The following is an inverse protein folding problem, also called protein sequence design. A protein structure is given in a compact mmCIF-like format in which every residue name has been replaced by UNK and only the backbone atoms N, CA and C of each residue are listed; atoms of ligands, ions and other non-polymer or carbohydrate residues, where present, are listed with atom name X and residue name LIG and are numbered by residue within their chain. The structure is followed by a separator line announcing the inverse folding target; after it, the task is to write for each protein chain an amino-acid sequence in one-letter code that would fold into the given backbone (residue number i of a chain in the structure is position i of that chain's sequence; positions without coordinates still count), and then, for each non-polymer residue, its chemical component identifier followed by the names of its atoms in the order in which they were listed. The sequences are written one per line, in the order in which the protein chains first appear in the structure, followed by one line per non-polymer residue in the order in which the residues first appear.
data_IF_062555256593
#
_entry.id   IF_062555256593
#
_cell.length_a   1.000
_cell.length_b   1.000
_cell.length_c   1.000
_cell.angle_alpha   90.00
_cell.angle_beta   90.00
_cell.angle_gamma   90.00
#
_symmetry.space_group_name_H-M   'P 1'
#
loop_
_entity.id
_entity.type
_entity.pdbx_description
1 polymer ?
#
# COMPACT_ATOMS: atom_id res chain seq x y z
N UNK A 1 26.91 8.01 16.13
CA UNK A 1 27.59 6.44 16.62
C UNK A 1 26.71 5.05 16.01
N UNK A 2 25.47 5.09 16.61
CA UNK A 2 24.52 4.06 16.54
C UNK A 2 23.58 3.98 15.12
N UNK A 3 24.25 4.87 14.18
CA UNK A 3 23.85 5.12 13.08
C UNK A 3 23.97 4.00 11.99
N UNK A 4 25.30 4.07 12.08
CA UNK A 4 26.55 3.22 10.81
C UNK A 4 26.42 1.92 11.12
N UNK A 5 25.61 0.80 12.42
CA UNK A 5 25.99 -0.58 12.74
C UNK A 5 24.44 -1.37 11.89
N UNK A 6 23.82 -0.62 11.19
CA UNK A 6 22.65 -1.34 10.60
C UNK A 6 22.63 -1.44 9.30
N UNK A 7 24.37 -1.16 8.50
CA UNK A 7 24.20 -1.02 7.40
C UNK A 7 23.97 -3.02 6.43
N UNK A 8 24.00 -3.83 7.43
CA UNK A 8 23.94 -5.14 6.35
C UNK A 8 22.42 -5.32 6.35
N UNK A 9 21.27 -5.13 7.42
CA UNK A 9 20.06 -5.69 7.39
C UNK A 9 19.03 -5.15 6.54
N UNK A 10 18.29 -5.88 5.60
CA UNK A 10 17.00 -4.97 4.82
C UNK A 10 16.21 -4.78 6.27
N UNK A 11 15.46 -3.39 5.90
CA UNK A 11 14.54 -3.02 6.74
C UNK A 11 13.18 -2.93 5.58
N UNK A 12 11.93 -3.71 6.77
CA UNK A 12 11.00 -4.05 5.83
C UNK A 12 9.99 -2.52 5.93
N UNK A 13 9.11 -2.21 5.33
CA UNK A 13 8.26 -1.71 5.27
C UNK A 13 7.22 -1.96 5.90
N UNK A 14 6.03 -1.03 6.94
CA UNK A 14 5.26 -1.09 7.65
C UNK A 14 3.78 -0.57 7.16
N UNK A 15 2.93 -0.94 7.42
CA UNK A 15 1.72 -0.30 6.94
C UNK A 15 1.06 0.27 8.11
N UNK A 16 0.70 1.13 8.62
CA UNK A 16 0.56 1.40 10.05
C UNK A 16 -1.12 2.32 9.47
N UNK A 17 -2.06 2.11 10.70
CA UNK A 17 -3.51 2.56 10.07
C UNK A 17 -4.17 2.97 11.47
N UNK A 18 -4.34 4.10 11.67
CA UNK A 18 -4.74 4.80 12.65
C UNK A 18 -6.53 5.16 12.46
N UNK A 19 -7.13 5.03 13.17
CA UNK A 19 -8.79 5.36 12.99
C UNK A 19 -9.24 5.74 14.30
N UNK A 20 -9.53 6.95 14.57
CA UNK A 20 -9.90 7.44 15.86
C UNK A 20 -11.08 7.81 15.22
N UNK A 21 -12.97 7.85 16.29
CA UNK A 21 -13.70 8.56 16.24
C UNK A 21 -13.86 9.92 16.60
N UNK A 22 -14.46 11.06 15.43
CA UNK A 22 -14.67 12.21 15.34
C UNK A 22 -15.59 12.60 16.27
N UNK A 23 -15.57 13.68 17.53
CA UNK A 23 -16.38 13.82 18.39
C UNK A 23 -17.64 14.64 17.17
N UNK A 24 -19.03 14.73 17.98
CA UNK A 24 -20.01 14.72 16.57
C UNK A 24 -20.51 16.43 16.80
N UNK A 25 -19.65 17.57 17.54
CA UNK A 25 -19.84 18.90 17.23
C UNK A 25 -18.27 19.57 16.67
N UNK A 26 -17.26 18.43 16.48
CA UNK A 26 -16.07 18.87 15.68
C UNK A 26 -16.30 18.53 14.24
N UNK A 27 -17.38 17.70 13.71
CA UNK A 27 -17.33 17.23 12.17
C UNK A 27 -17.12 18.42 11.27
N UNK A 28 -17.68 19.56 11.64
CA UNK A 28 -17.04 20.45 10.28
C UNK A 28 -15.78 21.08 10.35
N UNK A 29 -14.97 21.28 11.95
CA UNK A 29 -13.77 21.76 11.59
C UNK A 29 -12.92 20.82 11.30
N UNK A 30 -12.95 19.52 11.34
CA UNK A 30 -11.70 18.00 10.95
C UNK A 30 -11.93 18.08 9.64
N UNK A 31 -12.98 18.27 8.57
CA UNK A 31 -14.28 18.66 7.13
C UNK A 31 -12.74 19.72 6.88
N UNK A 32 -12.91 20.98 7.34
CA UNK A 32 -12.03 22.25 6.70
C UNK A 32 -10.63 22.37 7.72
N UNK A 33 -10.05 21.40 8.51
CA UNK A 33 -9.11 21.46 8.75
C UNK A 33 -8.28 20.43 7.58
N UNK A 34 -8.87 19.44 7.23
CA UNK A 34 -8.43 18.55 6.16
C UNK A 34 -8.35 18.69 4.78
N UNK A 35 -9.27 19.83 4.22
CA UNK A 35 -8.78 20.74 2.96
C UNK A 35 -8.19 21.24 3.16
N UNK A 36 -7.62 22.00 4.27
CA UNK A 36 -6.46 23.26 4.59
C UNK A 36 -5.07 22.22 4.12
N UNK A 37 -4.91 20.79 4.99
CA UNK A 37 -4.21 20.19 5.00
C UNK A 37 -3.78 19.74 3.34
N UNK A 38 -4.84 19.18 2.67
CA UNK A 38 -4.81 18.69 1.08
C UNK A 38 -4.33 19.66 0.33
N UNK A 39 -4.24 20.78 0.74
CA UNK A 39 -3.27 21.89 -0.25
C UNK A 39 -2.31 21.90 -0.76
N UNK A 40 -1.56 21.42 0.42
CA UNK A 40 -0.03 20.79 0.59
C UNK A 40 0.29 19.95 1.30
N UNK A 41 0.00 18.81 0.84
CA UNK A 41 -0.05 17.43 1.78
C UNK A 41 1.81 16.83 2.48
N UNK A 42 2.49 17.72 1.57
CA UNK A 42 3.80 17.27 2.09
C UNK A 42 4.52 18.36 2.86
N UNK A 43 4.11 19.74 2.45
CA UNK A 43 4.49 20.85 3.35
C UNK A 43 3.26 21.48 4.80
N UNK A 44 2.08 20.90 4.92
CA UNK A 44 1.19 21.49 5.77
C UNK A 44 1.58 21.66 7.42
N UNK A 45 0.83 22.55 8.06
CA UNK A 45 1.20 22.81 9.08
C UNK A 45 1.29 22.01 10.15
N UNK A 46 0.25 20.97 10.06
CA UNK A 46 -0.46 19.82 10.81
C UNK A 46 0.25 18.48 11.02
N UNK A 47 0.77 18.32 9.56
CA UNK A 47 1.02 17.01 9.78
C UNK A 47 2.13 16.87 8.10
N UNK A 48 3.19 17.81 8.57
CA UNK A 48 4.00 18.08 6.93
C UNK A 48 4.40 16.62 6.78
N UNK A 49 4.38 15.70 5.76
CA UNK A 49 4.79 14.43 5.24
C UNK A 49 5.78 14.49 4.63
N UNK A 50 6.41 15.53 4.12
CA UNK A 50 7.62 15.32 3.19
C UNK A 50 8.74 15.87 4.80
N UNK A 51 8.28 16.04 5.92
CA UNK A 51 9.73 16.12 6.99
C UNK A 51 9.57 14.62 7.76
N UNK A 52 9.24 13.67 7.38
CA UNK A 52 9.59 12.42 7.54
C UNK A 52 10.10 11.62 7.08
N UNK A 53 11.47 11.46 7.00
CA UNK A 53 12.72 10.55 5.89
C UNK A 53 12.35 9.72 5.58
N UNK A 54 11.65 8.69 6.47
CA UNK A 54 11.23 6.90 6.16
C UNK A 54 10.02 6.76 5.48
N UNK A 55 9.39 7.76 5.30
CA UNK A 55 7.81 7.38 4.98
C UNK A 55 7.72 7.81 3.07
N UNK A 56 6.81 6.27 2.77
CA UNK A 56 6.88 6.65 1.33
C UNK A 56 5.78 6.94 1.26
N UNK A 57 4.44 6.82 1.89
CA UNK A 57 2.98 7.57 1.24
C UNK A 57 2.39 7.96 2.59
N UNK A 58 1.37 8.91 2.63
CA UNK A 58 0.94 9.34 3.63
C UNK A 58 -0.17 9.54 3.21
N UNK A 59 -1.53 9.12 4.19
CA UNK A 59 -3.09 9.45 3.59
C UNK A 59 -3.71 10.12 5.08
N UNK A 60 -4.65 10.97 4.62
CA UNK A 60 -5.53 11.48 6.06
C UNK A 60 -7.33 11.77 5.11
N UNK A 61 -8.30 10.87 5.67
CA UNK A 61 -9.48 10.77 5.31
C UNK A 61 -10.13 10.78 6.10
N UNK A 62 -12.00 10.86 5.98
CA UNK A 62 -12.71 10.59 6.92
C UNK A 62 -13.45 9.60 6.51
N UNK A 63 -13.63 8.70 7.78
CA UNK A 63 -15.45 8.00 7.03
C UNK A 63 -16.98 8.23 7.89
N UNK A 64 -17.34 8.60 6.40
CA UNK A 64 -18.73 9.59 7.15
C UNK A 64 -19.76 8.49 8.06
N UNK A 65 -20.02 9.83 8.79
CA UNK A 65 -21.21 8.97 9.74
C UNK A 65 -22.13 7.88 8.92
N UNK A 66 -22.28 6.48 9.82
CA UNK A 66 -23.06 5.36 9.46
C UNK A 66 -24.28 5.33 10.10
N UNK A 67 -25.46 4.68 9.90
CA UNK A 67 -26.17 4.15 10.52
C UNK A 67 -26.50 2.39 10.32
N UNK A 68 -26.50 1.74 11.76
CA UNK A 68 -27.22 0.22 11.45
C UNK A 68 -28.32 0.54 12.22
N UNK A 69 -29.03 -0.92 12.08
CA UNK A 69 -30.14 -1.06 12.64
C UNK A 69 -30.12 -0.64 13.66
N UNK A 70 -29.11 -0.69 14.93
CA UNK A 70 -29.33 -0.28 16.23
C UNK A 70 -28.76 0.49 16.68
N UNK A 71 -27.55 1.44 15.80
CA UNK A 71 -26.59 2.35 16.33
C UNK A 71 -26.04 3.54 15.59
N UNK A 72 -25.93 4.56 15.46
CA UNK A 72 -25.15 5.40 14.93
C UNK A 72 -23.66 5.00 15.20
N UNK A 73 -23.35 5.09 13.73
CA UNK A 73 -21.52 4.76 13.76
C UNK A 73 -21.33 6.06 13.73
N UNK A 74 -20.17 6.87 14.04
CA UNK A 74 -19.69 8.54 14.51
C UNK A 74 -18.76 8.39 12.86
N UNK A 75 -18.26 9.56 12.96
CA UNK A 75 -17.88 10.08 12.01
C UNK A 75 -16.29 9.27 12.09
N UNK A 76 -15.21 9.19 11.23
CA UNK A 76 -14.09 8.54 11.70
C UNK A 76 -12.93 9.32 11.07
N UNK A 77 -12.20 9.68 11.63
CA UNK A 77 -10.33 10.19 11.21
C UNK A 77 -9.76 8.91 10.95
N UNK A 78 -9.23 8.42 9.80
CA UNK A 78 -8.16 7.75 10.05
C UNK A 78 -6.96 8.44 8.93
N UNK A 79 -6.02 8.13 9.57
CA UNK A 79 -4.51 8.14 8.92
C UNK A 79 -3.85 7.06 8.84
N UNK A 80 -3.44 6.65 7.62
CA UNK A 80 -2.62 5.83 6.66
C UNK A 80 -1.22 5.86 6.71
N UNK A 81 -0.29 5.29 7.14
CA UNK A 81 0.88 5.68 6.42
C UNK A 81 2.11 4.02 5.97
N UNK A 82 2.11 4.49 4.83
CA UNK A 82 3.17 3.12 4.72
C UNK A 82 4.65 3.52 4.44
N UNK A 83 5.66 3.04 5.68
CA UNK A 83 6.87 3.51 6.24
C UNK A 83 7.86 2.43 6.43
N UNK A 84 9.28 3.06 6.49
CA UNK A 84 10.34 2.36 6.76
C UNK A 84 9.80 1.37 8.53
N UNK A 85 10.45 0.21 8.64
CA UNK A 85 10.09 -0.07 10.00
C UNK A 85 11.18 0.38 11.24
N UNK A 86 10.90 0.51 12.05
CA UNK A 86 9.67 0.00 13.14
C UNK A 86 8.76 0.88 13.31
N UNK A 87 7.53 0.62 13.61
CA UNK A 87 6.34 0.93 13.52
C UNK A 87 6.57 2.27 14.57
N UNK A 88 7.06 1.45 15.98
CA UNK A 88 7.31 2.61 17.04
C UNK A 88 8.09 3.89 16.83
N UNK A 89 9.21 3.93 15.93
CA UNK A 89 10.05 5.07 15.33
C UNK A 89 9.07 6.13 14.28
N UNK A 90 8.06 5.26 13.47
CA UNK A 90 7.30 5.97 12.42
C UNK A 90 6.37 7.11 13.47
N UNK A 91 5.37 6.27 14.58
CA UNK A 91 4.87 6.41 15.39
C UNK A 91 5.18 8.07 16.12
N UNK A 92 6.37 8.09 16.70
CA UNK A 92 6.97 9.02 17.62
C UNK A 92 7.11 10.20 16.95
N UNK A 93 7.51 9.58 15.26
CA UNK A 93 7.74 11.01 14.10
C UNK A 93 6.51 11.45 13.83
N UNK A 94 5.56 10.65 13.90
CA UNK A 94 4.70 11.45 13.25
C UNK A 94 3.75 12.39 14.34
N UNK A 95 4.18 12.11 15.67
CA UNK A 95 3.54 13.01 16.86
C UNK A 95 4.56 14.00 17.55
N UNK A 96 5.55 14.00 16.79
CA UNK A 96 6.56 15.31 16.57
C UNK A 96 6.69 15.85 15.64
N UNK A 97 6.30 15.62 14.50
CA UNK A 97 6.47 16.18 12.94
C UNK A 97 5.88 17.89 13.02
N UNK A 98 5.71 18.17 13.85
CA UNK A 98 4.62 20.07 14.23
C UNK A 98 4.08 20.12 15.27
N UNK A 99 4.45 21.06 15.73
CA UNK A 99 4.34 21.69 17.29
C UNK A 99 2.06 21.49 16.82
N UNK A 100 1.82 21.83 16.17
CA UNK A 100 0.31 21.70 15.53
C UNK A 100 -0.40 20.44 15.47
N UNK A 101 0.11 19.41 15.64
CA UNK A 101 -0.04 18.23 15.38
C UNK A 101 -1.67 17.42 15.93
N UNK A 102 -1.27 18.06 17.28
CA UNK A 102 -2.60 17.98 18.12
C UNK A 102 -3.70 18.41 17.56
N UNK A 103 -3.85 19.52 16.63
CA UNK A 103 -5.01 20.32 15.95
C UNK A 103 -6.08 19.16 15.37
N UNK A 104 -5.21 17.84 14.98
CA UNK A 104 -5.91 17.34 14.00
C UNK A 104 -6.66 16.37 15.05
N UNK A 105 -6.31 15.74 16.40
CA UNK A 105 -6.34 14.63 17.22
C UNK A 105 -7.42 15.28 17.93
N UNK A 106 -7.32 16.90 18.47
CA UNK A 106 -7.95 17.10 19.25
C UNK A 106 -9.49 17.28 18.96
N UNK A 107 -10.17 16.97 17.80
CA UNK A 107 -11.11 16.44 17.20
C UNK A 107 -11.23 15.32 17.59
N UNK A 108 -11.20 14.42 17.66
CA UNK A 108 -11.67 12.96 18.47
C UNK A 108 -12.00 12.68 19.68
N UNK A 109 -12.78 11.87 20.16
CA UNK A 109 -12.93 11.42 21.22
C UNK A 109 -12.00 10.47 22.13
N UNK A 110 -11.80 10.86 23.36
CA UNK A 110 -10.59 10.34 24.24
C UNK A 110 -9.33 10.93 24.18
N UNK A 111 -9.40 12.14 23.11
CA UNK A 111 -8.16 12.66 22.77
C UNK A 111 -7.43 13.43 23.88
N UNK A 112 -6.12 13.59 24.77
CA UNK A 112 -6.18 13.82 25.94
C UNK A 112 -5.80 15.44 25.69
N UNK A 113 -6.64 16.38 26.60
CA UNK A 113 -6.57 17.83 26.58
C UNK A 113 -5.44 18.48 26.92
N UNK A 114 -4.51 17.89 27.56
CA UNK A 114 -2.74 18.39 27.26
C UNK A 114 -2.19 17.34 27.21
N UNK A 115 -2.06 17.52 25.72
CA UNK A 115 -1.04 16.26 25.46
C UNK A 115 0.20 16.32 25.65
N UNK A 116 0.93 15.49 26.39
CA UNK A 116 2.64 15.16 26.10
C UNK A 116 2.78 14.28 24.87
N UNK A 117 4.16 13.92 24.33
CA UNK A 117 4.68 13.18 23.21
C UNK A 117 4.11 11.55 23.69
N UNK A 118 4.17 11.37 24.98
CA UNK A 118 3.86 10.04 25.55
C UNK A 118 2.50 10.09 25.23
N UNK A 119 1.64 10.60 25.57
CA UNK A 119 0.38 10.72 25.81
C UNK A 119 -0.43 10.56 24.41
N UNK A 120 0.45 11.56 23.76
CA UNK A 120 0.25 10.96 21.98
C UNK A 120 0.55 10.13 21.70
N UNK A 121 1.26 9.40 21.75
CA UNK A 121 1.93 7.57 21.16
C UNK A 121 1.16 7.16 21.82
N UNK A 122 0.92 7.04 23.31
CA UNK A 122 -0.40 6.19 23.65
C UNK A 122 -1.62 6.11 23.15
N UNK A 123 -2.16 7.64 22.50
CA UNK A 123 -3.61 7.84 22.04
C UNK A 123 -3.37 6.74 20.27
N UNK A 124 -2.11 7.40 19.49
CA UNK A 124 -1.88 6.86 18.62
C UNK A 124 -2.20 5.14 18.66
N UNK A 125 -1.35 4.46 19.48
CA UNK A 125 -1.37 2.98 19.64
C UNK A 125 -2.72 2.41 20.03
N UNK A 126 -3.43 3.32 20.99
CA UNK A 126 -4.94 2.43 21.27
C UNK A 126 -5.55 2.81 19.85
N UNK A 127 -5.05 3.67 18.81
CA UNK A 127 -6.11 3.18 17.82
C UNK A 127 -5.50 3.10 16.69
N UNK A 128 -4.75 2.07 16.49
CA UNK A 128 -4.14 1.12 15.62
C UNK A 128 -4.81 0.41 15.24
N UNK A 129 -5.79 0.15 14.54
CA UNK A 129 -6.29 -0.99 13.71
C UNK A 129 -5.54 -2.54 12.84
N UNK A 130 -5.26 -3.33 13.37
CA UNK A 130 -4.66 -4.21 12.67
C UNK A 130 -5.31 -4.30 11.15
N UNK A 131 -4.17 -4.85 9.98
CA UNK A 131 -4.53 -4.77 8.43
C UNK A 131 -4.52 -6.36 8.52
N UNK A 132 -6.27 -6.67 8.32
CA UNK A 132 -6.39 -7.88 7.47
C UNK A 132 -5.72 -8.54 6.40
N UNK A 133 -5.08 -7.63 5.68
CA UNK A 133 -4.15 -8.04 4.38
C UNK A 133 -3.47 -7.08 4.23
N UNK A 134 -2.33 -7.58 3.49
CA UNK A 134 -1.46 -6.07 3.43
C UNK A 134 -0.53 -6.49 2.34
N UNK A 135 0.02 -5.48 1.03
CA UNK A 135 1.09 -5.86 0.12
C UNK A 135 1.84 -4.77 -0.25
N UNK A 136 3.45 -5.25 0.17
CA UNK A 136 4.03 -4.08 -0.55
C UNK A 136 4.94 -4.75 -1.52
N UNK A 137 5.10 -3.70 -2.68
CA UNK A 137 5.98 -4.25 -3.83
C UNK A 137 7.27 -4.53 -4.16
N UNK A 138 7.83 -4.19 -3.55
CA UNK A 138 9.38 -4.60 -2.98
C UNK A 138 9.71 -4.64 -1.88
N UNK A 139 9.87 -5.93 -0.78
CA UNK A 139 10.03 -6.02 0.86
C UNK A 139 11.04 -5.96 1.07
N UNK A 140 11.53 -4.65 1.26
CA UNK A 140 13.06 -4.64 2.11
C UNK A 140 13.79 -3.68 1.78
N UNK A 141 13.28 -2.57 0.54
CA UNK A 141 13.56 -1.45 -0.37
C UNK A 141 13.16 -0.06 0.16
N UNK A 142 13.96 0.26 1.21
CA UNK A 142 13.81 1.41 2.12
C UNK A 142 13.68 2.81 1.29
N UNK A 143 13.54 3.78 2.03
CA UNK A 143 12.44 4.82 1.34
C UNK A 143 13.83 5.96 0.68
N UNK A 144 15.54 5.27 2.10
CA UNK A 144 17.10 6.06 1.31
C UNK A 144 17.55 5.49 0.31
N UNK A 145 17.01 4.27 0.03
CA UNK A 145 17.37 3.34 -1.19
C UNK A 145 16.52 3.49 -2.16
N UNK A 146 15.58 4.17 -2.24
CA UNK A 146 14.54 4.73 -3.42
C UNK A 146 15.42 5.85 -3.85
N UNK A 147 15.36 6.99 -2.75
CA UNK A 147 15.78 8.24 -3.29
C UNK A 147 17.64 8.21 -3.87
N UNK A 148 17.98 7.46 -3.13
CA UNK A 148 19.73 6.70 -3.41
C UNK A 148 19.41 6.38 -4.90
N UNK A 149 19.05 5.83 -5.00
CA UNK A 149 19.13 4.69 -6.30
C UNK A 149 18.13 5.69 -7.44
N UNK A 150 17.80 6.33 -7.46
CA UNK A 150 16.70 7.13 -8.45
C UNK A 150 17.78 8.69 -8.58
N UNK A 151 18.69 9.26 -7.76
CA UNK A 151 19.86 10.21 -8.07
C UNK A 151 21.32 9.71 -8.36
N UNK A 152 21.33 8.35 -8.05
CA UNK A 152 22.15 7.30 -8.78
C UNK A 152 22.28 7.29 -10.18
N UNK A 153 20.74 7.14 -10.57
CA UNK A 153 20.56 6.81 -12.25
C UNK A 153 20.94 8.07 -12.99
N UNK A 154 20.24 9.39 -12.45
CA UNK A 154 20.49 10.61 -13.10
C UNK A 154 21.85 10.91 -12.93
N UNK A 155 22.62 10.59 -11.94
CA UNK A 155 24.23 11.14 -12.06
C UNK A 155 25.20 10.24 -12.87
N UNK A 156 24.63 9.04 -13.03
CA UNK A 156 25.45 7.83 -14.22
C UNK A 156 24.81 8.54 -15.38
N UNK A 157 23.47 8.97 -15.62
CA UNK A 157 23.07 9.45 -17.15
C UNK A 157 23.97 10.63 -17.09
N UNK A 158 24.05 11.42 -16.51
CA UNK A 158 24.89 12.97 -16.76
C UNK A 158 26.26 12.66 -16.95
N UNK A 159 26.53 11.90 -15.88
CA UNK A 159 28.33 11.13 -16.49
C UNK A 159 28.11 10.52 -18.11
N UNK A 160 27.47 9.77 -18.54
CA UNK A 160 27.26 8.86 -19.71
C UNK A 160 27.19 10.09 -20.70
N UNK A 161 26.59 11.05 -20.42
CA UNK A 161 26.36 12.23 -21.67
C UNK A 161 27.18 13.36 -21.76
N UNK A 162 28.27 13.52 -20.82
CA UNK A 162 29.76 14.36 -21.11
C UNK A 162 30.29 13.80 -22.11
N UNK A 163 30.37 12.48 -22.65
CA UNK A 163 31.07 11.87 -24.04
C UNK A 163 30.40 10.90 -24.38
N UNK A 164 31.24 11.21 -26.33
CA UNK A 164 30.74 9.86 -27.09
C UNK A 164 31.79 8.53 -26.13
N UNK A 165 30.66 7.45 -26.55
CA UNK A 165 31.38 6.19 -26.32
C UNK A 165 31.10 5.50 -26.89
N UNK A 166 31.38 6.04 -28.58
CA UNK A 166 32.13 5.44 -29.87
C UNK A 166 32.51 4.66 -29.57
N UNK A 167 32.65 3.36 -29.95
CA UNK A 167 33.42 2.47 -30.44
C UNK A 167 34.22 1.61 -29.13
N UNK A 168 33.78 1.78 -28.40
CA UNK A 168 34.44 1.35 -26.59
C UNK A 168 33.31 0.26 -26.87
N UNK A 169 33.95 -0.84 -25.43
CA UNK A 169 33.28 -2.16 -25.48
C UNK A 169 32.19 -1.76 -24.31
N UNK A 170 31.38 -2.57 -24.27
CA UNK A 170 30.34 -2.12 -22.78
C UNK A 170 30.70 -2.59 -21.69
N UNK A 171 31.86 -3.37 -21.10
CA UNK A 171 32.23 -3.78 -20.06
C UNK A 171 33.42 -2.74 -19.72
N UNK A 172 33.99 -1.68 -21.01
CA UNK A 172 34.83 -0.93 -20.95
C UNK A 172 34.28 0.52 -20.57
N UNK A 173 32.89 0.48 -20.86
CA UNK A 173 31.60 1.64 -20.55
C UNK A 173 31.18 1.85 -19.01
N UNK A 174 30.66 0.20 -18.57
CA UNK A 174 30.82 -0.24 -17.40
C UNK A 174 31.56 -0.03 -16.18
N UNK A 175 33.09 -0.05 -16.51
CA UNK A 175 34.10 0.16 -16.03
C UNK A 175 34.65 1.70 -15.74
N UNK A 176 34.19 2.15 -16.71
CA UNK A 176 34.45 3.95 -16.47
C UNK A 176 33.30 4.72 -15.35
N UNK A 177 31.96 3.78 -15.62
CA UNK A 177 30.73 4.20 -14.87
C UNK A 177 31.24 3.94 -13.25
N UNK A 178 31.82 2.56 -13.14
CA UNK A 178 31.62 1.95 -11.74
C UNK A 178 33.01 2.86 -11.03
N UNK A 179 34.07 3.43 -11.66
CA UNK A 179 35.34 4.44 -11.16
C UNK A 179 34.43 5.87 -11.24
N UNK A 180 33.65 6.03 -11.89
CA UNK A 180 32.56 7.49 -11.40
C UNK A 180 32.50 7.62 -10.56
N UNK A 181 31.49 6.16 -10.12
CA UNK A 181 30.80 5.84 -8.86
C UNK A 181 31.82 5.83 -7.68
N UNK A 182 33.05 5.11 -8.03
CA UNK A 182 33.88 5.19 -6.82
C UNK A 182 34.64 6.46 -6.21
N UNK A 183 34.64 7.27 -7.62
CA UNK A 183 35.11 8.48 -7.13
C UNK A 183 34.52 9.36 -6.46
N UNK A 184 33.33 9.39 -6.83
CA UNK A 184 32.46 10.26 -5.95
C UNK A 184 31.95 9.86 -4.54
N UNK A 185 31.66 10.65 -3.74
CA UNK A 185 31.71 10.22 -1.63
C UNK A 185 30.05 10.30 -1.92
N UNK A 186 29.35 10.85 -2.81
CA UNK A 186 27.63 10.78 -2.18
C UNK A 186 27.13 9.43 -2.98
N UNK A 187 28.04 8.65 -4.17
CA UNK A 187 27.24 7.79 -5.01
C UNK A 187 27.91 6.67 -4.45
N UNK A 188 29.32 7.01 -3.98
CA UNK A 188 30.00 4.77 -3.79
C UNK A 188 29.66 3.92 -2.84
N UNK A 189 28.29 4.94 -1.91
CA UNK A 189 27.39 3.63 -1.05
C UNK A 189 26.71 2.64 -2.15
N UNK A 190 26.39 3.05 -3.39
CA UNK A 190 25.72 2.30 -4.36
C UNK A 190 26.81 0.96 -4.58
N UNK A 191 27.94 1.15 -5.25
CA UNK A 191 28.65 -0.21 -5.00
C UNK A 191 28.90 -1.41 -4.29
N UNK A 192 28.15 -0.84 -2.78
CA UNK A 192 27.63 -1.99 -2.31
C UNK A 192 26.35 -2.58 -2.51
N UNK A 193 26.31 -4.30 -2.40
CA UNK A 193 25.17 -4.61 -3.15
C UNK A 193 23.66 -4.27 -1.96
N UNK A 194 22.80 -4.05 -2.45
CA UNK A 194 21.49 -3.97 -1.37
C UNK A 194 21.51 -5.20 -0.15
N UNK A 195 21.46 -4.47 0.98
CA UNK A 195 21.22 -5.40 1.82
C UNK A 195 19.90 -6.69 1.86
N UNK A 196 20.28 -7.57 2.06
CA UNK A 196 18.87 -8.86 1.79
C UNK A 196 18.38 -8.94 3.19
N UNK A 197 17.20 -9.73 3.54
CA UNK A 197 16.81 -10.18 4.50
C UNK A 197 18.10 -11.04 5.52
N UNK A 198 18.21 -10.72 6.96
CA UNK A 198 19.52 -11.07 7.89
C UNK A 198 18.72 -12.75 7.77
N UNK A 199 19.84 -13.89 8.30
CA UNK A 199 18.78 -15.03 8.40
C UNK A 199 17.34 -15.09 10.12
N UNK A 200 18.17 -14.61 10.95
CA UNK A 200 16.86 -14.69 11.51
C UNK A 200 15.84 -13.87 10.88
N UNK A 201 15.40 -13.23 10.21
CA UNK A 201 14.40 -12.92 9.28
C UNK A 201 14.02 -14.12 8.33
N UNK A 202 15.33 -14.69 7.62
CA UNK A 202 14.52 -15.70 6.78
C UNK A 202 13.80 -16.75 7.78
N UNK A 203 14.85 -16.80 8.83
CA UNK A 203 14.10 -17.92 10.02
C UNK A 203 12.86 -17.95 10.07
N UNK A 204 12.48 -16.51 10.67
CA UNK A 204 11.12 -15.94 11.22
C UNK A 204 9.84 -16.15 10.28
N UNK A 205 10.45 -15.70 8.93
CA UNK A 205 9.28 -16.21 7.91
C UNK A 205 9.03 -17.39 7.53
N UNK A 206 10.08 -18.38 7.23
CA UNK A 206 10.00 -20.29 7.23
C UNK A 206 9.06 -20.65 8.43
N UNK A 207 9.37 -19.84 9.59
CA UNK A 207 8.51 -20.29 10.41
C UNK A 207 7.03 -19.95 11.03
N UNK A 208 6.90 -19.14 10.26
CA UNK A 208 5.60 -18.49 9.87
C UNK A 208 4.63 -19.09 9.22
N UNK A 209 5.54 -18.97 8.03
CA UNK A 209 4.77 -20.25 6.46
C UNK A 209 4.58 -21.56 7.27
N UNK A 210 5.72 -22.52 7.44
CA UNK A 210 5.59 -23.36 8.29
C UNK A 210 4.31 -23.74 9.55
N UNK A 211 4.31 -22.90 10.27
CA UNK A 211 2.99 -22.70 11.28
C UNK A 211 1.95 -22.68 10.47
N UNK A 212 1.40 -21.76 9.43
CA UNK A 212 0.08 -21.02 8.66
C UNK A 212 0.01 -22.44 8.16
N UNK A 213 0.79 -23.10 7.49
CA UNK A 213 0.28 -24.69 7.01
C UNK A 213 0.34 -25.38 7.43
N UNK A 214 0.90 -25.66 8.53
CA UNK A 214 0.85 -26.67 9.82
C UNK A 214 -0.59 -26.31 9.95
N UNK A 215 -0.99 -25.57 10.78
CA UNK A 215 -2.54 -24.85 11.34
C UNK A 215 -3.88 -25.33 9.89
N UNK A 216 -3.54 -25.02 8.74
CA UNK A 216 -4.30 -24.91 7.67
C UNK A 216 -4.44 -26.90 7.47
N UNK A 217 -3.01 -27.70 7.45
CA UNK A 217 -3.00 -28.94 7.56
C UNK A 217 -3.73 -29.92 8.70
N UNK A 218 -3.92 -29.14 9.82
CA UNK A 218 -5.09 -29.37 11.37
C UNK A 218 -6.46 -29.21 10.94
N UNK A 219 -6.50 -28.43 9.89
CA UNK A 219 -8.00 -27.97 9.88
C UNK A 219 -8.40 -28.49 8.65
N UNK A 220 -7.62 -29.58 8.01
CA UNK A 220 -8.22 -29.65 6.60
C UNK A 220 -9.03 -31.04 6.71
N UNK A 221 -9.00 -32.00 7.35
CA UNK A 221 -10.15 -32.70 7.80
C UNK A 221 -12.07 -32.40 7.96
N UNK A 222 -11.47 -31.06 8.56
CA UNK A 222 -13.04 -30.47 9.59
C UNK A 222 -13.21 -29.21 8.03
N UNK A 223 -12.23 -29.29 7.32
CA UNK A 223 -12.49 -28.28 6.17
C UNK A 223 -13.08 -28.79 5.22
N UNK A 224 -12.29 -30.28 4.71
CA UNK A 224 -13.06 -31.34 3.47
C UNK A 224 -14.50 -32.25 4.08
N UNK A 225 -14.66 -32.25 5.16
CA UNK A 225 -15.98 -32.80 6.05
C UNK A 225 -16.94 -31.22 5.43
N UNK A 226 -16.66 -29.87 5.92
CA UNK A 226 -17.92 -29.02 5.83
C UNK A 226 -17.78 -28.52 4.22
N UNK A 227 -17.24 -28.83 3.43
CA UNK A 227 -16.92 -28.35 1.69
C UNK A 227 -18.02 -28.91 1.13
N UNK A 228 -18.94 -29.71 1.37
CA UNK A 228 -19.94 -29.79 0.54
C UNK A 228 -21.27 -28.81 1.21
N UNK A 229 -21.05 -29.22 2.49
CA UNK A 229 -22.26 -27.83 2.69
C UNK A 229 -21.76 -26.13 3.09
N UNK A 230 -20.12 -25.68 2.75
CA UNK A 230 -19.98 -24.52 2.16
C UNK A 230 -20.76 -24.32 0.62
N UNK A 231 -20.21 -25.29 -0.30
CA UNK A 231 -20.42 -25.45 -1.24
C UNK A 231 -21.88 -24.92 -1.86
N UNK A 232 -22.84 -25.51 -1.12
CA UNK A 232 -24.08 -25.44 -0.81
C UNK A 232 -24.47 -24.12 -0.69
N UNK A 233 -24.50 -23.72 0.58
CA UNK A 233 -24.35 -22.29 0.75
C UNK A 233 -23.95 -21.09 -0.14
N UNK A 234 -22.70 -21.47 -0.74
CA UNK A 234 -22.45 -20.32 -1.14
C UNK A 234 -23.09 -20.42 -3.07
N UNK A 235 -23.31 -21.47 -3.26
CA UNK A 235 -23.86 -21.47 -4.09
C UNK A 235 -25.56 -20.67 -4.37
N UNK A 236 -25.94 -20.68 -2.80
CA UNK A 236 -27.86 -20.57 -2.53
C UNK A 236 -27.24 -18.67 -1.88
N UNK A 237 -26.29 -18.55 -1.79
CA UNK A 237 -25.94 -16.82 -2.06
C UNK A 237 -25.85 -16.25 -3.09
N UNK A 238 -25.02 -16.84 -3.99
CA UNK A 238 -25.17 -16.59 -4.79
C UNK A 238 -25.72 -15.98 -5.76
N UNK A 239 -26.95 -17.26 -5.95
CA UNK A 239 -28.48 -16.78 -6.20
C UNK A 239 -29.40 -15.93 -5.61
N UNK A 240 -29.29 -16.07 -4.76
CA UNK A 240 -30.27 -14.74 -3.88
C UNK A 240 -29.80 -13.60 -3.04
N UNK A 241 -28.43 -13.18 -3.57
CA UNK A 241 -28.00 -11.78 -2.58
C UNK A 241 -28.56 -10.98 -4.23
N UNK A 242 -28.55 -9.77 -3.46
CA UNK A 242 -28.86 -8.88 -4.39
C UNK A 242 -27.85 -8.33 -5.09
N UNK A 243 -27.49 -7.81 -6.86
CA UNK A 243 -26.35 -7.48 -7.14
C UNK A 243 -26.69 -6.22 -7.55
N UNK A 244 -27.21 -4.86 -6.91
CA UNK A 244 -27.80 -3.85 -7.72
C UNK A 244 -26.58 -2.92 -8.26
N UNK A 245 -26.76 -3.12 -9.59
CA UNK A 245 -26.00 -1.84 -10.45
C UNK A 245 -26.72 -0.66 -10.18
N UNK A 246 -25.61 0.37 -9.37
CA UNK A 246 -26.30 1.81 -8.93
C UNK A 246 -25.10 2.61 -9.98
N UNK A 247 -25.05 3.29 -10.20
CA UNK A 247 -24.21 4.59 -11.23
C UNK A 247 -24.37 5.51 -9.56
N UNK A 248 -22.81 6.28 -9.63
CA UNK A 248 -22.46 7.17 -8.72
C UNK A 248 -23.12 8.56 -9.90
N UNK A 249 -23.77 9.81 -8.81
CA UNK A 249 -23.79 10.74 -9.63
C UNK A 249 -23.18 11.32 -10.38
N UNK A 250 -23.04 12.22 -11.83
CA UNK A 250 -22.01 12.47 -12.36
C UNK A 250 -20.86 13.62 -11.97
N UNK A 251 -21.79 14.73 -11.25
CA UNK A 251 -21.20 15.46 -9.91
C UNK A 251 -19.97 15.19 -9.02
N UNK A 252 -20.00 13.91 -8.76
CA UNK A 252 -20.10 13.14 -7.58
C UNK A 252 -18.29 12.01 -8.42
N UNK A 253 -18.60 12.16 -9.96
CA UNK A 253 -17.52 10.94 -10.26
C UNK A 253 -16.81 12.55 -10.52
N UNK A 254 -17.38 13.85 -11.14
CA UNK A 254 -16.39 14.53 -11.38
C UNK A 254 -15.29 14.81 -10.25
N UNK A 255 -15.97 15.81 -8.92
CA UNK A 255 -15.67 15.79 -7.76
C UNK A 255 -14.41 14.36 -7.42
N UNK A 256 -14.33 13.48 -7.67
CA UNK A 256 -13.26 11.86 -7.36
C UNK A 256 -12.73 12.54 -8.79
N UNK A 257 -12.28 12.55 -9.65
CA UNK A 257 -12.07 12.62 -10.96
C UNK A 257 -10.58 14.29 -11.02
N UNK A 258 -11.24 15.12 -9.94
CA UNK A 258 -10.73 16.50 -9.87
C UNK A 258 -9.61 15.98 -8.88
N UNK A 259 -9.81 14.89 -8.11
CA UNK A 259 -8.67 14.66 -7.10
C UNK A 259 -7.79 13.62 -7.43
N UNK A 260 -7.81 13.21 -8.46
CA UNK A 260 -7.33 11.67 -9.16
C UNK A 260 -6.20 12.24 -10.14
N UNK A 261 -5.29 11.16 -10.33
CA UNK A 261 -4.18 11.88 -11.13
C UNK A 261 -3.30 12.84 -11.55
N UNK A 262 -2.88 13.45 -10.11
CA UNK A 262 -2.60 14.74 -9.56
C UNK A 262 -0.58 14.26 -10.05
N UNK A 263 -0.36 12.86 -9.92
CA UNK A 263 1.15 12.55 -9.80
C UNK A 263 1.18 11.13 -10.82
N UNK A 264 2.80 10.95 -10.74
CA UNK A 264 2.61 9.69 -11.48
C UNK A 264 2.15 8.64 -10.77
N UNK A 265 2.17 8.51 -9.28
CA UNK A 265 2.06 7.35 -8.70
C UNK A 265 0.24 8.03 -8.12
N UNK A 266 -0.70 6.92 -8.25
CA UNK A 266 -1.92 8.14 -7.73
C UNK A 266 -2.42 6.71 -6.01
N UNK A 267 -3.60 7.30 -5.50
CA UNK A 267 -4.36 6.36 -4.14
C UNK A 267 -5.46 6.45 -5.35
N UNK A 268 -6.45 5.15 -4.27
CA UNK A 268 -7.39 4.58 -4.12
C UNK A 268 -8.18 4.43 -2.94
N UNK A 269 -8.98 4.47 -2.22
CA UNK A 269 -9.47 4.67 -1.00
C UNK A 269 -11.03 4.00 -1.07
N UNK A 270 -11.65 2.63 -0.64
CA UNK A 270 -13.19 3.08 -0.61
C UNK A 270 -13.35 2.41 0.93
N UNK A 271 -14.68 2.42 0.55
CA UNK A 271 -15.30 1.77 1.90
C UNK A 271 -16.25 0.90 1.59
N UNK A 272 -16.12 -0.58 2.18
CA UNK A 272 -17.62 -1.27 1.48
C UNK A 272 -18.02 -2.39 2.68
N UNK A 273 -19.70 -2.26 2.45
CA UNK A 273 -20.26 -2.74 3.94
C UNK A 273 -19.72 -4.93 3.81
N UNK A 274 -19.74 -5.87 4.04
CA UNK A 274 -19.97 -6.99 4.08
C UNK A 274 -21.44 -7.58 3.77
N UNK A 275 -21.89 -8.52 2.97
CA UNK A 275 -23.26 -9.06 2.97
C UNK A 275 -23.31 -9.19 4.12
N UNK A 276 -24.54 -9.13 4.75
CA UNK A 276 -25.09 -10.04 6.22
C UNK A 276 -24.72 -11.32 6.36
N UNK A 277 -24.43 -11.89 8.04
CA UNK A 277 -25.01 -13.41 8.19
C UNK A 277 -23.13 -13.88 8.27
N UNK A 278 -23.39 -14.66 9.02
CA UNK A 278 -22.02 -15.69 9.76
C UNK A 278 -21.24 -15.78 8.18
N UNK A 279 -21.94 -16.73 7.56
CA UNK A 279 -21.22 -17.39 6.42
C UNK A 279 -20.81 -16.00 5.70
N UNK A 280 -21.13 -15.20 5.12
CA UNK A 280 -19.75 -13.83 4.67
C UNK A 280 -19.01 -13.43 4.65
N UNK A 281 -19.33 -12.94 6.31
CA UNK A 281 -18.08 -12.70 7.22
C UNK A 281 -17.18 -13.84 7.45
N UNK A 282 -17.55 -15.31 7.80
CA UNK A 282 -16.37 -15.92 7.91
C UNK A 282 -15.74 -16.58 6.57
N UNK A 283 -16.08 -16.29 5.61
CA UNK A 283 -15.78 -16.63 4.14
C UNK A 283 -14.34 -15.34 4.09
N UNK A 284 -15.45 -13.99 4.54
CA UNK A 284 -14.21 -13.00 4.10
C UNK A 284 -12.86 -12.91 4.65
N UNK A 285 -13.97 -13.24 6.38
CA UNK A 285 -12.08 -13.41 6.87
C UNK A 285 -10.99 -14.33 6.33
N UNK A 286 -11.69 -15.67 6.18
CA UNK A 286 -10.79 -17.32 5.70
C UNK A 286 -9.91 -16.66 4.50
N UNK A 287 -10.81 -15.70 3.42
CA UNK A 287 -10.32 -15.15 2.15
C UNK A 287 -9.27 -14.09 2.04
N UNK A 288 -9.36 -13.09 3.35
CA UNK A 288 -8.13 -12.18 3.28
C UNK A 288 -6.76 -12.55 4.15
N UNK A 289 -7.57 -13.70 5.38
CA UNK A 289 -6.28 -14.37 5.42
C UNK A 289 -5.50 -15.20 4.98
N UNK A 290 -5.94 -15.80 4.03
CA UNK A 290 -5.48 -16.26 2.89
C UNK A 290 -4.29 -15.38 2.13
N UNK A 291 -5.54 -15.11 1.39
CA UNK A 291 -4.45 -13.88 0.63
C UNK A 291 -3.61 -12.55 1.24
N UNK A 292 -3.70 -12.52 2.66
CA UNK A 292 -2.46 -12.25 3.58
C UNK A 292 -1.30 -13.09 3.77
N UNK A 293 -1.46 -14.26 3.69
CA UNK A 293 -0.51 -15.05 3.63
C UNK A 293 0.32 -15.52 1.65
N UNK A 294 -0.46 -15.64 0.93
CA UNK A 294 -0.35 -15.75 -0.20
C UNK A 294 0.67 -14.19 -0.68
N UNK A 295 0.23 -13.36 -0.40
CA UNK A 295 0.81 -12.14 -0.35
C UNK A 295 2.11 -11.81 0.22
N UNK A 296 2.23 -11.98 1.08
CA UNK A 296 4.01 -12.45 2.20
C UNK A 296 4.15 -13.11 1.38
N UNK A 297 4.10 -14.65 1.43
CA UNK A 297 5.19 -15.33 1.03
C UNK A 297 5.38 -15.81 -0.81
N UNK A 298 4.22 -14.89 -1.64
CA UNK A 298 4.34 -15.87 -2.55
C UNK A 298 4.76 -14.16 -3.54
N UNK A 299 3.67 -13.33 -3.40
CA UNK A 299 3.95 -11.93 -4.17
C UNK A 299 5.23 -10.59 -3.36
N UNK A 300 6.43 -11.27 -3.64
CA UNK A 300 7.04 -10.47 -2.45
C UNK A 300 8.13 -9.66 -3.83
N UNK A 301 7.87 -9.74 -4.62
CA UNK A 301 8.88 -9.05 -5.78
C UNK A 301 8.36 -8.65 -6.69
N UNK A 302 7.76 -7.47 -6.61
CA UNK A 302 7.12 -6.40 -7.76
C UNK A 302 6.35 -6.97 -8.23
N UNK A 303 5.62 -7.84 -8.23
CA UNK A 303 4.39 -8.09 -9.34
C UNK A 303 3.20 -8.91 -8.44
N UNK A 304 2.33 -8.63 -8.12
CA UNK A 304 1.10 -9.37 -7.92
C UNK A 304 -0.36 -9.80 -9.25
N UNK A 305 0.43 -11.35 -9.81
CA UNK A 305 -0.49 -11.73 -10.61
C UNK A 305 -0.43 -11.12 -12.30
N UNK A 306 0.91 -10.27 -12.07
CA UNK A 306 0.82 -9.71 -13.53
C UNK A 306 1.06 -8.36 -13.55
N UNK A 307 0.39 -7.50 -12.39
CA UNK A 307 0.27 -5.81 -12.44
C UNK A 307 1.32 -5.88 -11.40
N UNK A 308 2.49 -4.76 -12.00
CA UNK A 308 3.51 -4.29 -11.44
C UNK A 308 2.95 -2.55 -11.52
N UNK A 309 1.93 -2.28 -11.03
CA UNK A 309 1.71 -0.74 -10.81
C UNK A 309 1.48 -0.20 -9.57
N UNK A 310 1.38 -1.57 -8.65
CA UNK A 310 0.92 -1.12 -7.38
C UNK A 310 1.62 -1.46 -6.43
N UNK A 311 2.11 -0.50 -5.50
CA UNK A 311 3.40 -0.04 -4.67
C UNK A 311 2.82 -0.58 -3.72
N UNK A 312 2.00 -0.23 -3.25
CA UNK A 312 1.25 -1.09 -1.74
C UNK A 312 -0.42 -0.94 -1.68
N UNK A 313 -1.18 -1.98 -0.99
CA UNK A 313 -2.24 -1.95 -0.46
C UNK A 313 -2.33 -2.28 0.85
N UNK A 314 -3.56 -2.25 0.79
CA UNK A 314 -4.15 -2.89 2.34
C UNK A 314 -5.94 -3.31 2.74
N UNK A 315 -6.05 -4.30 3.74
CA UNK A 315 -7.88 -4.40 3.70
C UNK A 315 -7.52 -4.42 5.12
N UNK A 316 -8.55 -3.40 5.36
CA UNK A 316 -8.68 -3.22 7.37
C UNK A 316 -10.47 -3.79 7.26
N UNK A 317 -10.46 -4.19 8.30
CA UNK A 317 -11.70 -4.73 8.89
C UNK A 317 -12.13 -3.68 10.01
N UNK A 318 -13.28 -2.77 10.34
CA UNK A 318 -13.90 -2.22 10.98
C UNK A 318 -15.22 -2.97 11.21
N UNK A 319 -15.07 -2.11 13.01
CA UNK A 319 -16.95 -2.27 13.24
C UNK A 319 -17.04 -3.62 13.55
N UNK A 320 -16.42 -4.15 14.18
CA UNK A 320 -16.68 -6.21 14.11
C UNK A 320 -16.85 -6.61 12.91
N UNK A 321 -15.93 -6.89 11.98
CA UNK A 321 -15.67 -7.15 10.71
C UNK A 321 -16.89 -7.08 9.49
N UNK A 322 -17.76 -6.00 9.90
CA UNK A 322 -19.21 -5.94 8.92
C UNK A 322 -18.57 -4.34 7.73
N UNK A 323 -17.52 -4.41 7.96
CA UNK A 323 -17.12 -3.18 7.06
C UNK A 323 -16.07 -3.20 6.63
N UNK A 324 -15.86 -2.99 5.50
CA UNK A 324 -13.93 -3.27 4.48
C UNK A 324 -13.76 -2.25 3.98
N UNK A 325 -12.53 -1.55 4.61
CA UNK A 325 -11.50 -0.26 4.04
C UNK A 325 -10.40 -1.09 2.52
N UNK A 326 -10.76 -0.80 1.36
CA UNK A 326 -9.57 -0.86 0.76
C UNK A 326 -8.89 0.47 0.37
N UNK A 327 -7.51 0.01 0.34
CA UNK A 327 -6.56 1.57 0.61
C UNK A 327 -5.38 0.73 -0.50
N UNK A 328 -4.76 1.67 -1.48
CA UNK A 328 -3.79 0.89 -2.49
C UNK A 328 -3.60 2.57 -3.26
N UNK A 329 -1.66 2.27 -3.44
CA UNK A 329 -1.75 3.21 -3.72
C UNK A 329 -0.54 2.84 -5.25
N UNK A 330 -0.43 3.22 -6.50
CA UNK A 330 -0.46 2.59 -7.72
C UNK A 330 -0.14 3.62 -8.67
N UNK A 331 0.49 2.98 -9.76
CA UNK A 331 0.82 3.74 -10.60
C UNK A 331 0.22 4.64 -12.16
N UNK A 332 -0.07 5.55 -12.68
CA UNK A 332 -1.15 5.66 -13.87
C UNK A 332 -2.52 6.34 -13.27
N UNK A 333 -3.10 5.99 -14.34
CA UNK A 333 -5.11 6.60 -14.25
C UNK A 333 -5.35 5.54 -13.51
N UNK A 334 -6.70 5.70 -12.38
CA UNK A 334 -7.58 4.90 -12.40
C UNK A 334 -8.17 3.90 -12.78
N UNK A 335 -8.81 4.54 -14.31
CA UNK A 335 -9.39 3.54 -15.35
C UNK A 335 -8.19 2.85 -15.90
N UNK A 336 -6.92 3.01 -16.04
CA UNK A 336 -5.90 2.22 -16.24
C UNK A 336 -5.72 0.87 -15.29
N UNK A 337 -5.31 1.15 -14.26
CA UNK A 337 -5.58 0.67 -13.40
C UNK A 337 -6.29 -0.51 -12.70
N UNK A 338 -7.69 0.19 -13.14
CA UNK A 338 -8.45 -1.12 -12.70
C UNK A 338 -8.83 -1.90 -14.30
N UNK A 339 -8.55 -1.34 -14.99
CA UNK A 339 -8.33 -2.29 -16.58
C UNK A 339 -7.44 -3.52 -16.20
N UNK A 340 -5.95 -3.22 -15.79
CA UNK A 340 -5.56 -4.18 -15.01
C UNK A 340 -5.61 -4.97 -14.59
N UNK A 341 -6.52 -4.79 -13.11
CA UNK A 341 -7.47 -5.43 -12.66
C UNK A 341 -8.33 -6.35 -12.86
N UNK A 342 -9.10 -5.82 -13.44
CA UNK A 342 -10.09 -6.82 -13.88
C UNK A 342 -9.51 -7.95 -14.91
N UNK A 343 -8.60 -7.14 -16.13
CA UNK A 343 -7.87 -8.29 -16.81
C UNK A 343 -7.27 -9.33 -16.41
N UNK A 344 -6.28 -8.73 -15.64
CA UNK A 344 -4.95 -9.94 -14.90
C UNK A 344 -5.66 -10.11 -13.62
N UNK A 345 -6.45 -9.95 -13.03
CA UNK A 345 -6.62 -10.13 -10.96
C UNK A 345 -8.40 -10.21 -11.17
N UNK A 346 -9.00 -10.42 -11.88
CA UNK A 346 -10.49 -10.17 -11.54
C UNK A 346 -11.18 -11.37 -10.69
N UNK A 347 -10.57 -12.73 -11.07
CA UNK A 347 -10.56 -13.22 -10.54
C UNK A 347 -9.83 -12.91 -8.37
N UNK A 348 -9.23 -12.47 -8.25
CA UNK A 348 -8.28 -12.46 -6.75
C UNK A 348 -9.31 -10.86 -6.69
N UNK A 349 -9.58 -10.38 -6.76
CA UNK A 349 -10.51 -9.38 -7.29
C UNK A 349 -12.36 -10.20 -6.67
N UNK A 350 -13.04 -11.07 -7.06
CA UNK A 350 -13.79 -11.74 -6.94
C UNK A 350 -13.77 -12.49 -5.44
N UNK A 351 -12.48 -12.86 -5.22
CA UNK A 351 -12.46 -13.74 -4.12
C UNK A 351 -12.32 -12.65 -3.09
N UNK A 352 -12.08 -11.70 -2.81
CA UNK A 352 -12.18 -10.74 -1.62
C UNK A 352 -13.18 -9.92 -1.94
N UNK A 353 -14.08 -9.04 -2.80
CA UNK A 353 -14.85 -8.27 -2.99
C UNK A 353 -16.22 -8.77 -3.09
N UNK A 354 -16.98 -10.23 -3.65
CA UNK A 354 -17.64 -10.99 -3.84
C UNK A 354 -19.08 -10.89 -2.51
N UNK A 355 -17.88 -11.32 -1.27
CA UNK A 355 -18.96 -10.80 -0.10
C UNK A 355 -19.32 -9.37 0.94
N UNK A 356 -18.77 -7.99 -0.42
CA UNK A 356 -19.72 -6.68 -0.60
C UNK A 356 -20.73 -6.93 -0.99
N UNK A 357 -21.46 -6.27 -0.24
CA UNK A 357 -22.59 -5.73 -0.71
C UNK A 357 -23.18 -4.98 -1.80
N UNK A 358 -23.78 -5.61 -2.63
CA UNK A 358 -23.59 -5.20 -4.48
C UNK A 358 -22.84 -5.35 -5.00
N UNK A 359 -21.75 -5.97 -4.94
CA UNK A 359 -20.85 -6.54 -5.66
C UNK A 359 -21.01 -7.51 -7.02
N UNK A 360 -21.07 -7.12 -8.09
CA UNK A 360 -21.09 -8.04 -9.52
C UNK A 360 -21.32 -9.30 -9.09
N UNK A 361 -22.48 -10.30 -9.80
CA UNK A 361 -22.66 -11.45 -9.31
C UNK A 361 -21.09 -12.51 -9.87
N UNK A 362 -21.09 -12.80 -9.04
CA UNK A 362 -19.70 -13.75 -9.24
C UNK A 362 -20.87 -14.98 -8.96
N UNK A 363 -19.74 -16.28 -9.86
CA UNK A 363 -19.76 -17.77 -9.39
C UNK A 363 -18.77 -18.35 -8.45
N UNK A 364 -18.73 -19.15 -7.87
CA UNK A 364 -17.98 -19.97 -7.01
C UNK A 364 -16.74 -19.45 -7.04
N UNK A 365 -17.29 -17.67 -6.23
CA UNK A 365 -16.24 -17.06 -5.68
C UNK A 365 -15.02 -16.30 -6.68
N UNK A 366 -15.02 -16.91 -8.11
CA UNK A 366 -14.02 -16.55 -8.83
C UNK A 366 -14.04 -15.82 -10.48
N UNK A 367 -15.41 -16.22 -10.57
CA UNK A 367 -15.93 -16.53 -12.28
C UNK A 367 -16.95 -14.95 -12.12
N UNK A 368 -16.87 -14.78 -13.13
CA UNK A 368 -17.92 -13.54 -13.85
C UNK A 368 -17.77 -12.53 -13.17
N UNK A 369 -18.17 -11.66 -12.12
CA UNK A 369 -17.71 -10.61 -11.28
C UNK A 369 -17.49 -9.52 -12.10
N UNK A 370 -16.06 -9.49 -11.28
CA UNK A 370 -14.95 -7.82 -11.86
C UNK A 370 -15.38 -7.99 -13.55
N UNK A 371 -15.63 -9.05 -14.23
CA UNK A 371 -15.89 -9.15 -15.82
C UNK A 371 -16.57 -8.21 -16.30
N UNK A 372 -17.69 -8.44 -15.10
CA UNK A 372 -18.90 -7.19 -15.83
C UNK A 372 -18.24 -6.27 -15.69
N UNK A 373 -17.41 -5.57 -16.72
CA UNK A 373 -16.66 -4.03 -16.49
C UNK A 373 -17.55 -2.86 -15.91
N UNK A 374 -18.52 -3.17 -16.61
CA UNK A 374 -19.36 -1.61 -16.19
C UNK A 374 -20.32 -1.71 -14.99
N UNK A 375 -20.58 -2.95 -14.46
CA UNK A 375 -20.67 -2.91 -13.13
C UNK A 375 -19.88 -2.73 -11.65
N UNK A 376 -18.97 -3.64 -12.65
CA UNK A 376 -17.39 -3.66 -11.41
C UNK A 376 -17.05 -1.21 -11.27
N UNK A 377 -17.24 -0.80 -12.35
CA UNK A 377 -16.64 0.36 -12.39
C UNK A 377 -17.70 1.32 -11.81
N UNK A 378 -18.68 0.86 -11.75
CA UNK A 378 -20.00 1.56 -11.41
C UNK A 378 -19.89 1.19 -9.64
N UNK A 379 -19.50 0.30 -9.25
CA UNK A 379 -19.70 -0.52 -7.77
C UNK A 379 -18.55 -0.01 -6.94
N UNK A 380 -17.10 0.35 -8.05
CA UNK A 380 -16.16 1.16 -7.03
C UNK A 380 -16.26 2.20 -7.26
N UNK A 381 -16.63 3.23 -8.03
CA UNK A 381 -16.44 4.30 -7.83
C UNK A 381 -17.90 5.42 -6.86
N UNK A 382 -18.86 3.99 -7.12
CA UNK A 382 -19.89 4.32 -5.58
C UNK A 382 -19.61 4.35 -4.05
N UNK A 383 -18.57 3.59 -4.23
CA UNK A 383 -17.38 3.28 -2.83
C UNK A 383 -16.39 4.09 -2.70
N UNK A 384 -16.06 4.71 -3.81
CA UNK A 384 -14.79 5.74 -3.01
C UNK A 384 -14.71 6.72 -2.27
N UNK A 385 -13.90 7.05 -1.62
CA UNK A 385 -13.66 8.12 -0.60
C UNK A 385 -12.45 8.58 -1.22
N UNK A 386 -13.57 9.97 -0.59
CA UNK A 386 -11.80 11.39 -1.31
C UNK A 386 -10.61 10.95 -0.24
N UNK A 387 -9.69 11.26 -0.33
CA UNK A 387 -8.30 10.96 0.55
C UNK A 387 -8.09 12.87 0.37
N UNK A 388 -8.70 13.58 1.28
CA UNK A 388 -8.24 14.98 1.29
C UNK A 388 -7.06 15.29 1.76
N UNK A 389 -6.39 14.41 2.14
CA UNK A 389 -4.72 14.85 2.10
C UNK A 389 -4.15 13.23 2.09
N UNK A 390 -3.24 13.29 0.57
CA UNK A 390 -2.37 12.49 0.12
C UNK A 390 -1.25 13.08 0.11
N UNK A 391 -0.28 12.12 0.51
CA UNK A 391 1.35 12.43 -0.24
C UNK A 391 2.13 11.13 -0.51
N UNK A 392 3.00 11.74 -1.57
CA UNK A 392 3.75 10.08 -1.75
C UNK A 392 5.23 10.66 -1.79
N UNK A 393 6.38 10.19 -1.45
CA UNK A 393 7.65 10.73 -1.46
C UNK A 393 8.27 10.70 -2.45
N UNK A 394 7.63 10.11 -3.77
CA UNK A 394 8.05 9.75 -4.87
C UNK A 394 7.24 10.07 -6.04
N UNK A 395 6.64 11.20 -6.44
CA UNK A 395 5.54 11.85 -7.18
C UNK A 395 6.13 11.33 -8.70
N UNK A 396 7.15 11.67 -8.64
CA UNK A 396 7.20 11.08 -10.17
C UNK A 396 8.14 9.80 -10.68
N UNK A 397 8.27 8.73 -9.38
CA UNK A 397 8.65 7.39 -9.87
C UNK A 397 7.45 6.40 -10.06
N UNK A 398 7.56 5.66 -11.38
CA UNK A 398 6.68 4.63 -11.32
C UNK A 398 7.35 3.18 -10.35
N UNK A 399 6.78 2.49 -10.15
CA UNK A 399 7.23 0.80 -9.60
C UNK A 399 8.27 0.23 -10.71
N UNK A 400 7.74 0.81 -11.62
CA UNK A 400 8.88 -0.04 -12.87
C UNK A 400 10.20 0.88 -12.86
N UNK A 401 10.09 2.41 -12.73
CA UNK A 401 11.34 3.07 -12.62
C UNK A 401 11.84 2.79 -11.07
N UNK A 402 11.79 2.49 -10.07
CA UNK A 402 11.95 1.98 -9.06
C UNK A 402 13.22 0.82 -8.81
N UNK A 403 12.12 -0.19 -9.64
CA UNK A 403 12.81 -1.82 -9.85
C UNK A 403 14.16 -1.33 -10.87
N UNK A 404 13.99 -0.70 -11.91
CA UNK A 404 15.27 -0.53 -12.73
C UNK A 404 16.34 0.21 -12.31
N UNK A 405 15.46 0.92 -11.61
CA UNK A 405 16.72 1.47 -10.83
C UNK A 405 17.86 0.97 -9.58
N UNK A 406 16.87 -0.03 -9.03
CA UNK A 406 17.59 -1.14 -8.31
C UNK A 406 18.42 -2.12 -8.91
N UNK A 407 17.65 -2.55 -10.50
CA UNK A 407 19.03 -3.20 -11.39
C UNK A 407 20.27 -1.95 -11.80
N UNK A 408 19.85 -1.15 -12.10
CA UNK A 408 20.89 -0.14 -12.41
C UNK A 408 22.35 -0.35 -10.94
N UNK A 409 21.97 0.08 -10.10
CA UNK A 409 22.76 -0.14 -8.84
C UNK A 409 23.18 -1.69 -8.48
N UNK A 410 22.59 -2.70 -8.70
CA UNK A 410 22.72 -4.07 -9.15
C UNK A 410 23.58 -4.60 -9.75
N UNK A 411 23.96 -3.80 -11.33
CA UNK A 411 25.00 -4.11 -11.82
C UNK A 411 26.40 -3.44 -11.88
N UNK A 412 26.25 -3.03 -10.75
CA UNK A 412 27.78 -1.99 -10.08
C UNK A 412 28.48 -3.00 -9.65
N UNK A 413 28.02 -4.10 -9.41
CA UNK A 413 28.36 -4.99 -8.16
C UNK A 413 28.61 -6.39 -8.97
N UNK A 414 29.73 -7.06 -8.85
CA UNK A 414 29.75 -8.31 -9.31
C UNK A 414 30.49 -8.55 -10.33
N UNK A 415 30.63 -9.31 -11.38
CA UNK A 415 31.51 -9.38 -12.64
C UNK A 415 30.36 -9.81 -13.68
N UNK A 416 30.66 -9.31 -15.30
CA UNK A 416 29.61 -9.21 -15.60
C UNK A 416 30.65 -9.68 -17.37
N UNK A 417 30.19 -10.19 -18.36
CA UNK A 417 30.64 -10.82 -19.69
C UNK A 417 30.07 -9.45 -20.34
N UNK A 418 30.91 -9.20 -21.33
CA UNK A 418 30.29 -8.43 -22.81
C UNK A 418 29.07 -8.42 -22.80
N UNK A 419 28.38 -9.23 -22.82
CA UNK A 419 26.95 -9.50 -23.56
C UNK A 419 26.02 -9.37 -21.95
N UNK A 420 26.50 -9.35 -20.75
CA UNK A 420 25.58 -9.15 -19.36
C UNK A 420 25.60 -7.48 -19.25
N UNK A 421 26.79 -6.82 -19.74
CA UNK A 421 27.38 -5.70 -19.27
C UNK A 421 26.25 -4.44 -20.49
N UNK A 422 26.40 -5.14 -22.14
CA UNK A 422 25.67 -4.48 -23.09
C UNK A 422 24.01 -5.00 -22.41
N UNK A 423 23.52 -5.12 -21.88
CA UNK A 423 22.09 -5.50 -21.65
C UNK A 423 21.78 -5.15 -20.15
N UNK A 424 22.89 -4.43 -19.35
CA UNK A 424 22.54 -3.83 -18.18
C UNK A 424 22.69 -2.10 -18.57
N UNK A 425 23.54 -1.93 -19.75
CA UNK A 425 23.40 -0.70 -20.21
C UNK A 425 22.50 0.25 -20.67
N UNK A 426 21.65 -1.11 -21.65
CA UNK A 426 20.19 -1.02 -21.89
C UNK A 426 19.37 -0.17 -20.81
N UNK A 427 19.37 -0.66 -19.55
CA UNK A 427 18.47 0.07 -18.20
C UNK A 427 18.65 1.14 -17.94
N UNK A 428 19.67 1.86 -18.45
CA UNK A 428 20.42 3.21 -18.01
C UNK A 428 19.71 4.11 -19.22
N UNK A 429 19.88 4.05 -20.51
CA UNK A 429 19.50 4.47 -21.63
C UNK A 429 18.18 4.97 -22.01
#
# INVERSE_FOLDING_TARGET
MRALLRQGVATRQVAITVIAPVRPDAESAVESLLAEMGRDAGNNAVLPFAKLPDLHFGRVFLLPVAHTRSRRIPMRLVVLVDADEPASERLAELVGASAAFDSLFACCEDYPDEPSPESRIAYLRAHVIENAAEYTNTVGRTMAQIRGEAALRVAIQDFLDTRSWAGMSASDVRHAIRVFVAGDSDLRWALEPAAGPSLRQRLAEWGHLLRSLGLGLLAAPLAILLAPLFALLLRWHERTDPARRVKASDERIQQLADAEDIYTQNQYTALGRLKPGLFRRTTAIMLLWGANLVARHYFNRANVAGVNTIHAFRLIFIDDRKRLIFASNYDGSLESYMDDFIDKVGWGLNAIFSNGVDYPRTRWLIKDGARDELAFKDFIRRRQLPAQVWYTAHANLTGRNIDNNAEIRSGLSGRMNESAAAKWLRRIY
#
